data_IF_005298554359
#
_entry.id   IF_005298554359
#
_cell.length_a   1.000
_cell.length_b   1.000
_cell.length_c   1.000
_cell.angle_alpha   90.00
_cell.angle_beta   90.00
_cell.angle_gamma   90.00
#
_symmetry.space_group_name_H-M   'P 1'
#
loop_
_entity.id
_entity.type
_entity.pdbx_description
1 polymer ?
#
# COMPACT_ATOMS: atom_id res chain seq x y z
N UNK A 1 18.45 2.72 18.61
CA UNK A 1 17.16 4.09 18.32
C UNK A 1 16.76 2.78 17.69
N UNK A 2 15.26 3.03 17.91
CA UNK A 2 14.49 2.29 16.86
C UNK A 2 13.89 2.82 15.94
N UNK A 3 13.00 2.51 15.30
CA UNK A 3 12.56 2.97 14.13
C UNK A 3 10.97 3.69 14.96
N UNK A 4 10.34 4.85 14.18
CA UNK A 4 9.44 5.50 15.21
C UNK A 4 8.34 6.15 14.35
N UNK A 5 8.23 5.66 12.81
CA UNK A 5 7.10 6.51 12.23
C UNK A 5 7.07 4.82 11.30
N UNK A 6 5.95 4.41 11.29
CA UNK A 6 5.46 2.81 10.24
C UNK A 6 3.91 3.87 9.49
N UNK A 7 4.34 3.59 8.15
CA UNK A 7 3.01 3.56 7.19
C UNK A 7 2.49 2.44 6.93
N UNK A 8 1.28 1.73 8.16
CA UNK A 8 1.02 0.43 7.84
C UNK A 8 -0.28 -0.01 6.88
N UNK A 9 -0.38 0.53 5.80
CA UNK A 9 -0.87 0.76 4.68
C UNK A 9 -2.21 1.75 3.98
N UNK A 10 -3.20 1.86 3.35
CA UNK A 10 -3.69 0.59 2.95
C UNK A 10 -2.74 0.34 1.79
N UNK A 11 -2.35 -1.00 0.81
CA UNK A 11 -2.55 -1.06 -0.53
C UNK A 11 -2.71 -0.51 -1.54
N UNK A 12 -2.42 -0.21 -2.35
CA UNK A 12 -3.01 0.83 -3.33
C UNK A 12 -3.69 2.04 -2.47
N UNK A 13 -3.21 2.45 -2.12
CA UNK A 13 -3.56 3.58 -1.53
C UNK A 13 -3.04 4.84 -1.78
N UNK A 14 -1.06 4.57 -2.51
CA UNK A 14 -0.73 6.14 -2.62
C UNK A 14 0.46 6.13 -1.63
N UNK A 15 0.86 4.67 -0.73
CA UNK A 15 1.90 4.69 0.50
C UNK A 15 3.29 4.81 -0.20
N UNK A 16 3.64 4.21 -1.65
CA UNK A 16 4.75 4.46 -2.40
C UNK A 16 5.04 6.17 -2.47
N UNK A 17 3.62 7.15 -2.58
CA UNK A 17 4.48 8.26 -3.32
C UNK A 17 4.43 8.98 -1.75
N UNK A 18 3.88 8.44 -0.67
CA UNK A 18 4.08 9.33 0.84
C UNK A 18 5.37 8.88 0.90
N UNK A 19 5.69 7.66 1.22
CA UNK A 19 6.79 7.65 1.33
C UNK A 19 8.32 8.13 0.80
N UNK A 20 8.12 8.44 -0.46
CA UNK A 20 8.91 9.15 -1.21
C UNK A 20 8.99 10.15 -0.75
N UNK A 21 8.34 11.26 -0.53
CA UNK A 21 7.65 12.70 0.03
C UNK A 21 8.73 12.97 0.97
N UNK A 22 8.19 11.43 1.86
CA UNK A 22 8.80 11.73 3.66
C UNK A 22 10.43 12.10 3.27
N UNK A 23 11.19 10.86 2.72
CA UNK A 23 12.16 10.63 2.32
C UNK A 23 13.05 11.74 1.72
N UNK A 24 12.73 12.76 1.72
CA UNK A 24 13.28 13.96 0.55
C UNK A 24 13.43 14.95 2.28
N UNK A 25 12.82 14.90 3.59
CA UNK A 25 12.81 15.71 4.14
C UNK A 25 13.96 15.64 5.47
N UNK A 26 14.68 16.97 5.17
CA UNK A 26 16.24 16.74 6.08
C UNK A 26 16.24 15.87 7.49
N UNK A 27 15.25 15.87 7.96
CA UNK A 27 15.32 15.59 9.45
C UNK A 27 14.72 14.05 9.41
N UNK A 28 14.56 13.58 8.03
CA UNK A 28 13.41 11.81 8.38
C UNK A 28 14.79 11.18 7.31
N UNK A 29 14.63 10.15 7.95
CA UNK A 29 15.41 8.75 7.46
C UNK A 29 14.18 7.70 7.05
N UNK A 30 13.55 7.42 5.85
CA UNK A 30 13.04 6.16 5.06
C UNK A 30 13.91 5.49 4.97
N UNK A 31 13.33 4.12 5.17
CA UNK A 31 13.94 2.82 4.67
C UNK A 31 14.57 2.76 3.24
N UNK A 32 15.47 2.11 2.78
CA UNK A 32 16.46 1.79 1.54
C UNK A 32 15.26 0.90 0.98
N UNK A 33 14.89 -0.27 1.40
CA UNK A 33 13.82 -1.36 1.24
C UNK A 33 12.33 -0.32 1.39
N UNK A 34 11.55 -0.61 0.64
CA UNK A 34 10.16 -0.69 0.75
C UNK A 34 9.30 -1.46 1.11
N UNK A 35 8.32 -1.96 1.87
CA UNK A 35 7.82 -3.38 2.30
C UNK A 35 9.17 -4.33 2.64
N UNK A 36 10.03 -3.72 4.28
CA UNK A 36 10.79 -4.60 4.52
C UNK A 36 9.61 -5.93 5.21
N UNK A 37 8.67 -5.76 5.73
CA UNK A 37 7.83 -6.65 5.87
C UNK A 37 8.38 -7.34 7.31
N UNK A 38 9.20 -6.97 8.13
CA UNK A 38 9.73 -7.27 9.39
C UNK A 38 8.70 -7.77 10.17
N UNK A 39 7.79 -7.17 10.52
CA UNK A 39 6.49 -7.70 11.49
C UNK A 39 5.86 -8.67 11.02
N UNK A 40 5.50 -9.02 9.94
CA UNK A 40 4.84 -9.79 9.16
C UNK A 40 5.25 -10.63 8.14
N UNK A 41 6.73 -10.89 8.91
CA UNK A 41 7.34 -11.71 7.70
C UNK A 41 7.11 -13.01 7.66
N UNK A 42 6.42 -13.70 8.64
CA UNK A 42 5.83 -15.52 8.56
C UNK A 42 4.07 -15.21 8.13
N UNK A 43 3.61 -13.73 8.01
CA UNK A 43 2.40 -13.59 7.70
C UNK A 43 2.38 -13.94 6.02
N UNK A 44 3.77 -13.40 5.58
CA UNK A 44 3.67 -13.00 4.34
C UNK A 44 4.25 -13.84 2.98
N UNK A 45 4.58 -15.34 3.94
CA UNK A 45 6.14 -16.12 3.04
C UNK A 45 5.25 -16.99 2.33
N UNK A 46 3.49 -17.03 2.72
CA UNK A 46 2.52 -17.71 2.00
C UNK A 46 1.59 -17.49 0.91
N UNK A 47 2.32 -16.01 0.87
CA UNK A 47 1.07 -15.24 -0.39
C UNK A 47 1.72 -15.97 -1.44
N UNK A 48 0.99 -15.78 -2.90
CA UNK A 48 0.80 -16.10 -3.85
C UNK A 48 1.95 -15.47 -4.89
N UNK A 49 2.57 -14.49 -4.30
CA UNK A 49 3.38 -14.03 -5.20
C UNK A 49 4.77 -13.91 -4.19
N UNK A 50 6.13 -13.54 -4.49
CA UNK A 50 7.23 -13.85 -4.28
C UNK A 50 7.22 -12.36 -3.14
N UNK A 51 7.58 -12.93 -1.77
CA UNK A 51 7.95 -11.65 -0.83
C UNK A 51 9.20 -12.11 -0.33
N UNK A 52 9.73 -11.32 0.03
CA UNK A 52 11.58 -11.19 0.87
C UNK A 52 11.51 -10.38 2.09
N UNK A 53 10.33 -10.54 3.03
CA UNK A 53 10.56 -10.09 4.30
C UNK A 53 11.91 -10.15 4.92
N UNK A 54 12.51 -9.12 5.94
CA UNK A 54 13.12 -9.32 6.51
C UNK A 54 13.02 -10.17 7.85
N UNK A 55 13.79 -10.80 8.21
CA UNK A 55 13.68 -11.70 8.92
C UNK A 55 13.85 -11.58 10.67
N UNK A 56 15.04 -11.07 10.41
CA UNK A 56 15.87 -10.12 11.89
C UNK A 56 16.01 -9.04 12.05
N UNK A 57 16.18 -8.12 13.76
CA UNK A 57 16.01 -6.70 13.88
C UNK A 57 17.53 -6.38 13.41
N UNK A 58 18.36 -6.74 13.53
CA UNK A 58 20.02 -6.67 12.81
C UNK A 58 19.95 -6.15 11.48
N UNK A 59 19.05 -6.93 10.36
CA UNK A 59 19.02 -7.00 8.95
C UNK A 59 18.26 -5.67 8.79
N UNK A 60 16.85 -5.85 9.67
CA UNK A 60 15.79 -4.84 9.86
C UNK A 60 16.44 -3.14 10.08
N UNK A 61 17.33 -3.25 10.90
CA UNK A 61 18.30 -2.01 11.50
C UNK A 61 19.48 -1.42 10.26
N UNK A 62 19.61 -2.20 9.29
CA UNK A 62 20.92 -2.25 8.04
C UNK A 62 19.89 -1.51 6.82
N UNK A 63 18.75 -1.57 7.28
CA UNK A 63 18.08 -0.60 5.75
C UNK A 63 17.93 0.77 5.82
N UNK A 64 18.46 1.53 6.97
CA UNK A 64 18.31 2.64 7.28
C UNK A 64 19.57 3.49 7.23
N UNK A 65 20.13 5.01 6.76
CA UNK A 65 21.18 4.89 6.96
C UNK A 65 21.43 5.57 7.92
N UNK A 66 20.42 6.17 8.57
CA UNK A 66 20.80 7.26 9.83
C UNK A 66 19.69 7.27 10.88
N UNK A 67 19.74 6.23 12.17
CA UNK A 67 18.69 5.89 12.90
C UNK A 67 19.06 7.16 13.59
N UNK A 68 19.88 8.52 13.78
CA UNK A 68 19.75 9.34 14.52
C UNK A 68 18.87 10.58 14.13
N UNK A 69 18.19 10.80 13.03
CA UNK A 69 17.26 11.30 12.49
C UNK A 69 16.05 11.20 13.64
N UNK A 70 15.37 12.49 13.25
CA UNK A 70 13.94 12.65 14.68
C UNK A 70 12.96 11.72 14.05
N UNK A 71 12.98 11.58 13.03
CA UNK A 71 11.93 10.25 12.43
C UNK A 71 12.85 9.37 11.44
N UNK A 72 12.70 8.17 11.84
CA UNK A 72 13.32 7.02 11.20
C UNK A 72 11.75 6.35 10.98
N UNK A 73 11.32 5.79 9.65
CA UNK A 73 10.22 5.37 9.08
C UNK A 73 9.94 4.34 8.10
N UNK A 74 9.40 3.54 8.09
CA UNK A 74 9.38 2.57 6.69
C UNK A 74 8.26 2.52 6.46
N UNK A 75 6.98 1.58 5.52
CA UNK A 75 6.04 1.79 4.89
C UNK A 75 6.25 -0.11 4.56
N UNK A 76 5.12 -0.78 4.83
CA UNK A 76 5.04 -2.53 4.92
C UNK A 76 3.83 -2.19 4.92
N UNK A 77 2.58 -2.28 3.95
CA UNK A 77 1.72 -2.00 3.24
C UNK A 77 0.84 -3.27 4.08
N UNK A 78 1.41 -4.15 4.34
CA UNK A 78 1.06 -5.68 5.00
C UNK A 78 0.44 -5.88 6.46
N UNK A 79 1.14 -4.68 7.29
CA UNK A 79 0.82 -4.45 8.98
C UNK A 79 -0.36 -3.73 9.04
N UNK A 80 -1.45 -3.38 8.08
CA UNK A 80 -2.79 -2.45 8.55
C UNK A 80 -3.50 -3.93 8.45
N UNK A 81 -3.38 -4.93 8.00
CA UNK A 81 -4.33 -6.40 7.13
C UNK A 81 -4.04 -7.43 8.64
N UNK A 82 -3.03 -8.04 8.78
CA UNK A 82 -2.81 -8.73 9.77
C UNK A 82 -2.75 -8.64 11.03
N UNK A 83 -3.64 -9.45 11.91
CA UNK A 83 -3.68 -8.99 13.59
C UNK A 83 -2.44 -9.20 14.01
N UNK A 84 -2.56 -8.68 15.14
CA UNK A 84 -1.44 -8.87 16.13
C UNK A 84 -0.10 -7.89 15.80
N UNK A 85 -0.69 -7.52 15.20
CA UNK A 85 0.65 -6.39 14.05
C UNK A 85 0.94 -5.32 15.22
N UNK A 86 -0.17 -4.41 15.43
CA UNK A 86 -0.36 -3.55 16.11
C UNK A 86 0.58 -3.60 17.12
N UNK A 87 0.26 -4.78 17.95
CA UNK A 87 0.66 -4.91 19.06
C UNK A 87 1.81 -5.55 18.80
N UNK A 88 2.58 -5.86 18.11
CA UNK A 88 3.73 -6.24 17.90
C UNK A 88 4.67 -5.07 17.76
N UNK A 89 3.97 -3.71 16.67
CA UNK A 89 5.16 -2.84 16.84
C UNK A 89 4.95 -1.48 18.02
N UNK A 90 3.77 -2.21 18.47
CA UNK A 90 3.98 -1.32 20.05
C UNK A 90 4.93 -1.81 21.50
N UNK A 91 5.25 -3.10 21.28
CA UNK A 91 5.87 -3.46 21.96
C UNK A 91 7.35 -3.37 21.59
N UNK A 92 7.27 -3.06 19.98
CA UNK A 92 8.26 -2.63 19.81
C UNK A 92 8.96 -1.21 20.27
N UNK A 93 7.94 -0.26 19.50
CA UNK A 93 8.29 0.83 20.11
C UNK A 93 6.98 1.45 20.47
N UNK A 94 6.24 1.89 21.72
CA UNK A 94 4.98 2.39 22.38
C UNK A 94 4.91 3.89 21.86
N UNK A 95 5.98 4.70 21.45
CA UNK A 95 5.98 5.91 21.43
C UNK A 95 6.06 6.17 19.76
N UNK A 96 5.99 4.98 18.54
CA UNK A 96 5.76 4.94 17.26
C UNK A 96 4.36 6.16 16.77
N UNK A 97 4.71 6.53 15.80
CA UNK A 97 3.83 7.31 14.85
C UNK A 97 2.85 6.56 13.93
N UNK A 98 1.80 6.18 13.81
CA UNK A 98 1.09 5.20 12.60
C UNK A 98 0.96 6.22 11.76
N UNK A 99 1.09 5.81 10.57
CA UNK A 99 0.58 6.67 9.11
C UNK A 99 -0.80 5.52 8.36
N UNK A 100 -1.64 5.62 8.36
CA UNK A 100 -2.78 4.81 7.21
C UNK A 100 -3.35 5.52 6.23
N UNK A 101 -3.00 5.55 5.14
CA UNK A 101 -3.70 5.90 4.10
C UNK A 101 -4.67 5.25 3.62
N UNK A 102 -5.67 5.40 3.48
CA UNK A 102 -6.77 4.56 2.99
C UNK A 102 -7.56 5.68 1.63
N UNK A 103 -7.91 4.63 0.95
CA UNK A 103 -8.63 4.88 -0.49
C UNK A 103 -10.26 4.44 -0.82
N UNK A 104 -11.65 4.75 -1.43
CA UNK A 104 -12.41 4.32 -1.74
C UNK A 104 -12.35 2.47 -2.14
N UNK A 105 -12.28 1.79 -0.89
CA UNK A 105 -12.09 0.23 -0.54
C UNK A 105 -12.44 -0.48 -2.50
N UNK A 106 -13.39 -0.26 -3.12
CA UNK A 106 -13.51 -0.57 -4.58
C UNK A 106 -12.86 -0.41 -5.61
N UNK A 107 -12.08 1.03 -5.86
CA UNK A 107 -11.50 1.36 -6.28
C UNK A 107 -10.13 0.66 -6.26
N UNK A 108 -9.31 0.29 -4.69
CA UNK A 108 -8.07 0.19 -4.12
C UNK A 108 -8.22 -1.68 -4.96
N UNK A 109 -9.61 -2.51 -4.45
CA UNK A 109 -9.62 -3.42 -4.62
C UNK A 109 -9.65 -4.18 -6.40
N UNK A 110 -10.09 -3.03 -7.29
CA UNK A 110 -9.66 -3.15 -8.07
C UNK A 110 -8.63 -2.41 -9.02
N UNK A 111 -7.80 -1.62 -8.27
CA UNK A 111 -6.68 -0.94 -8.76
C UNK A 111 -5.72 -2.05 -8.23
N UNK A 112 -5.82 -2.86 -7.25
CA UNK A 112 -5.14 -4.40 -6.91
C UNK A 112 -4.92 -5.35 -7.74
N UNK A 113 -5.87 -6.03 -8.17
CA UNK A 113 -6.55 -6.90 -9.23
C UNK A 113 -5.92 -6.35 -9.90
N UNK A 114 -6.37 -5.30 -11.06
CA UNK A 114 -5.48 -4.94 -12.15
C UNK A 114 -3.90 -4.54 -12.42
N UNK A 115 -3.39 -4.67 -10.98
CA UNK A 115 -1.70 -4.90 -11.18
C UNK A 115 -1.06 -6.30 -11.46
N UNK A 116 -2.21 -6.90 -10.36
CA UNK A 116 -1.76 -8.45 -10.76
C UNK A 116 -1.83 -9.53 -11.66
N UNK A 117 -3.48 -8.89 -12.68
CA UNK A 117 -3.68 -9.33 -13.77
C UNK A 117 -2.35 -8.86 -14.70
N UNK A 118 -1.96 -7.42 -14.71
CA UNK A 118 -0.54 -7.19 -15.50
C UNK A 118 0.56 -7.95 -15.35
N UNK A 119 0.88 -7.70 -13.81
CA UNK A 119 1.49 -9.26 -13.66
C UNK A 119 1.71 -10.48 -14.18
N UNK A 120 0.53 -10.90 -14.59
CA UNK A 120 0.48 -12.60 -14.90
C UNK A 120 0.32 -13.07 -13.49
N UNK A 121 0.54 -12.71 -12.18
CA UNK A 121 0.25 -13.23 -11.00
C UNK A 121 -1.71 -13.58 -10.94
N UNK A 122 -2.14 -12.97 -11.28
CA UNK A 122 -3.83 -13.63 -11.49
C UNK A 122 -4.30 -13.46 -12.73
N UNK A 123 -4.79 -14.87 -13.19
CA UNK A 123 -5.96 -14.98 -14.37
C UNK A 123 -6.96 -15.19 -14.30
N UNK A 124 -7.84 -15.51 -12.82
CA UNK A 124 -9.13 -15.60 -12.37
C UNK A 124 -9.95 -14.09 -12.65
N UNK A 125 -11.31 -14.16 -13.21
CA UNK A 125 -11.13 -12.96 -13.13
C UNK A 125 -12.28 -12.14 -11.85
N UNK A 126 -12.13 -11.35 -11.61
CA UNK A 126 -12.83 -10.43 -9.86
C UNK A 126 -14.07 -10.74 -9.87
N UNK A 127 -14.81 -10.83 -10.92
CA UNK A 127 -16.31 -11.89 -10.21
C UNK A 127 -16.12 -13.18 -9.73
N UNK A 128 -15.94 -14.14 -10.77
CA UNK A 128 -15.23 -14.95 -10.08
C UNK A 128 -14.79 -15.07 -8.78
N UNK A 129 -13.86 -14.48 -8.69
CA UNK A 129 -12.95 -14.39 -7.06
C UNK A 129 -14.16 -14.27 -6.17
N UNK A 130 -14.93 -12.69 -6.20
CA UNK A 130 -16.23 -12.10 -5.75
C UNK A 130 -17.21 -13.49 -4.64
N UNK A 131 -17.13 -14.36 -6.38
CA UNK A 131 -18.78 -15.09 -5.73
C UNK A 131 -17.85 -16.48 -5.61
N UNK A 132 -16.95 -17.02 -5.52
CA UNK A 132 -16.17 -18.39 -4.96
C UNK A 132 -15.19 -18.00 -4.15
N UNK A 133 -15.20 -17.40 -3.10
CA UNK A 133 -14.15 -16.80 -1.74
C UNK A 133 -13.15 -18.08 -1.63
N UNK A 134 -14.43 -19.23 -1.72
CA UNK A 134 -13.33 -20.55 -1.12
C UNK A 134 -12.90 -21.50 -1.76
N UNK A 135 -12.58 -21.13 -3.12
CA UNK A 135 -11.79 -21.25 -4.77
C UNK A 135 -10.70 -20.35 -4.17
N UNK A 136 -10.86 -19.09 -4.27
CA UNK A 136 -9.62 -18.31 -4.60
C UNK A 136 -9.39 -17.52 -2.95
N UNK A 137 -8.97 -18.07 -2.12
CA UNK A 137 -9.48 -17.36 -1.03
C UNK A 137 -7.70 -16.62 -0.63
N UNK A 138 -6.52 -16.43 -0.97
CA UNK A 138 -5.75 -15.29 -1.22
C UNK A 138 -5.49 -14.69 -1.80
N UNK A 139 -6.56 -14.70 -3.19
CA UNK A 139 -6.94 -13.74 -3.98
C UNK A 139 -8.16 -12.90 -3.56
N UNK A 140 -9.08 -13.53 -3.26
CA UNK A 140 -10.31 -12.75 -1.71
C UNK A 140 -9.63 -11.61 -1.16
N UNK A 141 -8.50 -12.43 -0.29
CA UNK A 141 -7.85 -11.73 0.61
C UNK A 141 -7.32 -10.60 0.36
N UNK A 142 -6.67 -10.81 -0.42
CA UNK A 142 -5.88 -9.42 -1.25
C UNK A 142 -6.86 -8.48 -1.99
N UNK A 143 -7.78 -8.87 -2.63
CA UNK A 143 -8.48 -7.99 -3.73
C UNK A 143 -9.91 -7.70 -3.19
N UNK A 144 -10.50 -7.78 -1.96
CA UNK A 144 -11.48 -8.17 -0.90
C UNK A 144 -11.07 -7.72 -0.01
N UNK A 145 -10.84 -8.51 0.88
CA UNK A 145 -10.48 -7.90 2.52
C UNK A 145 -9.80 -6.93 3.15
N UNK A 146 -8.86 -6.47 2.01
CA UNK A 146 -7.62 -5.89 2.33
C UNK A 146 -8.59 -4.44 2.07
N UNK A 147 -9.69 -4.43 2.36
CA UNK A 147 -10.38 -3.00 1.94
C UNK A 147 -11.21 -3.00 3.01
N UNK A 148 -11.68 -3.96 3.70
CA UNK A 148 -12.43 -3.90 5.36
C UNK A 148 -11.80 -3.38 5.87
N UNK A 149 -12.04 -2.02 6.18
CA UNK A 149 -11.10 -1.01 6.98
C UNK A 149 -11.75 -0.62 8.49
N UNK A 150 -12.58 -1.03 8.58
CA UNK A 150 -13.28 -0.56 10.48
C UNK A 150 -12.08 -1.36 11.31
N UNK A 151 -12.04 -2.90 11.51
CA UNK A 151 -11.47 -3.37 12.14
C UNK A 151 -10.09 -3.21 11.97
N UNK A 152 -9.43 -2.82 10.91
CA UNK A 152 -8.02 -2.88 10.60
C UNK A 152 -7.62 -1.82 11.36
N UNK A 153 -8.38 -0.47 11.47
CA UNK A 153 -7.79 0.97 11.72
C UNK A 153 -8.40 0.63 13.31
N UNK A 154 -9.43 0.46 13.51
CA UNK A 154 -10.25 0.54 15.17
C UNK A 154 -8.53 -0.13 15.73
N UNK A 155 -8.33 -1.21 15.65
CA UNK A 155 -6.87 -1.91 16.00
C UNK A 155 -5.94 -1.07 16.23
N UNK A 156 -5.50 -0.31 15.33
CA UNK A 156 -4.32 0.46 15.75
C UNK A 156 -4.79 1.90 16.54
N UNK A 157 -5.95 2.56 16.68
CA UNK A 157 -6.34 3.62 17.34
C UNK A 157 -6.51 2.72 18.85
N UNK A 158 -6.77 1.53 18.85
CA UNK A 158 -7.14 0.91 20.26
C UNK A 158 -5.70 0.88 21.07
N UNK A 159 -4.67 0.64 20.18
CA UNK A 159 -3.36 -0.04 20.54
C UNK A 159 -2.35 1.19 20.77
N UNK A 160 -2.54 2.46 20.02
CA UNK A 160 -1.93 3.51 19.59
C UNK A 160 -2.23 5.04 20.91
N UNK A 161 -3.45 4.86 20.44
CA UNK A 161 -4.20 6.30 20.95
C UNK A 161 -4.34 6.69 19.26
N UNK A 162 -5.72 7.62 19.25
CA UNK A 162 -5.99 8.33 18.65
C UNK A 162 -4.46 9.67 17.82
N UNK A 163 -4.06 10.37 18.79
CA UNK A 163 -3.15 10.75 18.87
C UNK A 163 -1.68 10.53 18.14
N UNK A 164 -1.77 9.25 18.03
CA UNK A 164 -0.60 8.69 17.55
C UNK A 164 -0.78 8.02 16.31
N UNK A 165 -1.89 8.04 16.16
CA UNK A 165 -2.05 7.32 14.70
C UNK A 165 -2.75 8.67 13.23
N UNK A 166 -2.42 8.28 12.74
CA UNK A 166 -2.64 10.08 11.56
C UNK A 166 -3.56 9.02 10.23
N UNK A 167 -4.85 9.44 10.24
CA UNK A 167 -5.22 9.16 8.81
C UNK A 167 -4.85 9.84 7.96
N UNK A 168 -5.10 9.21 6.88
CA UNK A 168 -5.03 10.20 5.60
C UNK A 168 -5.93 9.39 4.24
N UNK A 169 -6.36 10.29 3.18
CA UNK A 169 -7.39 9.93 2.47
C UNK A 169 -6.43 10.09 0.91
N UNK A 170 -6.54 9.37 0.80
CA UNK A 170 -5.32 9.21 -1.13
C UNK A 170 -6.35 10.45 -1.95
N UNK A 171 -7.74 10.35 -1.86
CA UNK A 171 -7.56 11.96 -2.79
C UNK A 171 -7.78 13.10 -2.24
N UNK A 172 -7.46 13.31 -1.04
CA UNK A 172 -6.10 14.51 -0.77
C UNK A 172 -4.90 14.40 -1.03
N UNK A 173 -4.29 13.19 -1.23
CA UNK A 173 -3.10 13.07 -1.43
C UNK A 173 -3.05 13.28 -3.14
N UNK A 174 -4.19 12.78 -3.81
CA UNK A 174 -4.21 13.08 -5.50
C UNK A 174 -4.54 14.58 -5.69
N UNK A 175 -5.42 15.75 -4.77
CA UNK A 175 -5.78 17.01 -5.23
C UNK A 175 -5.26 17.86 -4.31
N UNK A 176 -4.60 17.46 -3.07
CA UNK A 176 -4.51 18.38 -2.08
C UNK A 176 -2.88 18.00 -1.50
N UNK A 177 -1.86 17.56 -2.31
CA UNK A 177 -0.48 17.04 -2.06
C UNK A 177 -0.18 17.94 -0.68
N UNK A 178 -0.05 19.13 -1.10
CA UNK A 178 0.60 20.22 -0.21
C UNK A 178 0.31 20.51 1.21
N UNK A 179 -1.03 20.46 1.30
CA UNK A 179 -1.79 20.68 2.69
C UNK A 179 -1.80 19.11 2.93
N UNK A 180 -1.59 17.91 2.91
CA UNK A 180 -1.68 16.56 3.02
C UNK A 180 0.02 16.65 4.02
N UNK A 181 1.12 17.35 3.27
CA UNK A 181 2.06 17.20 3.59
C UNK A 181 2.36 17.48 4.59
N UNK A 182 1.82 19.09 4.95
CA UNK A 182 1.79 19.95 6.27
C UNK A 182 1.32 19.03 7.52
N UNK A 183 0.05 18.38 7.36
CA UNK A 183 -0.66 17.65 7.93
C UNK A 183 0.38 17.06 8.41
N UNK A 184 1.08 15.91 7.59
CA UNK A 184 1.67 15.18 8.17
C UNK A 184 3.35 15.43 8.92
N UNK A 185 3.62 16.53 8.52
CA UNK A 185 4.76 17.13 9.07
C UNK A 185 4.71 17.57 10.53
N UNK A 186 3.43 18.18 10.50
CA UNK A 186 3.12 18.64 11.80
C UNK A 186 2.75 17.28 12.92
N UNK A 187 2.48 16.33 12.09
CA UNK A 187 1.89 15.34 13.16
C UNK A 187 3.47 14.69 13.78
N UNK A 188 4.06 15.01 13.10
CA UNK A 188 5.42 14.15 13.21
C UNK A 188 6.20 14.91 13.44
N UNK A 189 5.93 16.26 13.99
CA UNK A 189 6.81 17.50 14.69
C UNK A 189 7.83 18.13 14.13
N UNK A 190 7.39 17.84 12.57
CA UNK A 190 8.50 18.23 11.72
C UNK A 190 8.36 19.91 11.18
N UNK A 191 8.93 20.52 10.83
CA UNK A 191 9.29 22.15 10.70
C UNK A 191 9.01 21.65 8.36
N UNK A 192 7.65 22.51 7.89
CA UNK A 192 7.29 22.43 6.47
C UNK A 192 8.60 22.75 5.76
N UNK A 193 9.07 21.46 4.95
CA UNK A 193 9.79 21.94 3.75
C UNK A 193 9.18 21.43 2.73
N UNK A 194 9.46 22.37 1.03
CA UNK A 194 8.93 21.87 0.22
C UNK A 194 9.44 20.45 -0.88
N UNK A 195 8.97 19.81 -0.59
CA UNK A 195 9.48 18.30 -1.89
C UNK A 195 8.82 18.28 -2.94
N UNK A 196 9.80 17.31 -3.99
CA UNK A 196 9.36 17.40 -5.38
C UNK A 196 7.95 16.35 -5.17
N UNK A 197 6.52 16.55 -5.62
CA UNK A 197 5.52 15.75 -5.36
C UNK A 197 5.06 15.63 -7.01
N UNK A 198 5.75 15.61 -7.70
CA UNK A 198 5.61 14.78 -8.89
C UNK A 198 5.30 13.35 -8.70
N UNK A 199 3.71 13.12 -9.50
CA UNK A 199 3.33 11.74 -9.87
C UNK A 199 3.91 10.60 -9.84
N UNK A 200 4.27 9.72 -8.99
CA UNK A 200 4.76 8.21 -9.28
C UNK A 200 3.95 7.43 -8.98
N UNK A 201 4.35 6.40 -10.30
CA UNK A 201 3.63 5.20 -10.30
C UNK A 201 2.09 5.74 -11.36
N UNK A 202 1.65 6.14 -12.16
CA UNK A 202 1.08 6.59 -13.25
C UNK A 202 0.89 4.76 -13.45
N UNK A 203 -0.33 4.60 -14.05
CA UNK A 203 -0.53 3.71 -14.28
C UNK A 203 -0.09 3.26 -16.06
N UNK A 204 0.49 1.91 -16.33
CA UNK A 204 1.21 1.63 -17.26
C UNK A 204 0.62 0.47 -17.61
N UNK A 205 0.19 0.23 -19.33
CA UNK A 205 -0.08 -1.30 -19.67
C UNK A 205 1.03 -1.59 -20.34
N UNK A 206 0.67 -2.95 -20.73
CA UNK A 206 1.85 -3.44 -21.71
C UNK A 206 1.55 -3.30 -22.77
N UNK A 207 2.71 -2.75 -24.09
CA UNK A 207 2.17 -1.94 -25.60
C UNK A 207 1.66 -3.37 -26.35
N UNK A 208 1.92 -4.24 -26.32
CA UNK A 208 1.27 -5.49 -27.38
C UNK A 208 1.01 -7.00 -26.06
N UNK A 209 -0.09 -7.39 -26.48
CA UNK A 209 -0.43 -9.07 -26.33
C UNK A 209 0.93 -10.19 -25.96
N UNK A 210 1.87 -9.94 -26.58
CA UNK A 210 3.22 -11.04 -26.93
C UNK A 210 3.79 -10.42 -25.34
N UNK A 211 4.09 -9.07 -25.58
CA UNK A 211 4.61 -8.67 -23.80
C UNK A 211 4.14 -8.67 -22.77
N UNK A 212 2.97 -8.49 -22.48
CA UNK A 212 1.69 -9.22 -21.74
C UNK A 212 2.23 -10.49 -21.57
N UNK A 213 2.37 -11.58 -22.38
CA UNK A 213 2.43 -12.86 -22.23
C UNK A 213 4.38 -13.59 -21.74
N UNK A 214 5.03 -12.51 -22.30
CA UNK A 214 6.47 -13.07 -21.53
C UNK A 214 6.26 -12.23 -20.19
N UNK A 215 6.08 -11.15 -19.73
CA UNK A 215 5.77 -10.73 -18.38
C UNK A 215 5.23 -11.91 -17.37
N UNK A 216 4.54 -13.15 -18.16
CA UNK A 216 3.84 -13.46 -17.28
C UNK A 216 4.37 -14.92 -16.36
N UNK A 217 5.85 -15.35 -17.78
CA UNK A 217 6.69 -15.97 -17.12
C UNK A 217 7.86 -15.45 -15.98
N UNK A 218 7.60 -16.08 -14.66
CA UNK A 218 8.76 -15.61 -13.17
C UNK A 218 9.77 -15.50 -13.83
N UNK A 219 10.62 -16.78 -14.56
CA UNK A 219 11.67 -17.52 -14.48
C UNK A 219 12.84 -16.21 -15.76
N UNK A 220 11.63 -15.83 -16.45
CA UNK A 220 12.26 -14.70 -17.83
C UNK A 220 12.83 -13.64 -16.80
N UNK A 221 11.33 -13.06 -15.91
CA UNK A 221 11.60 -11.51 -15.34
C UNK A 221 12.72 -11.54 -14.42
N UNK A 222 13.23 -12.71 -13.57
CA UNK A 222 13.86 -12.98 -12.89
C UNK A 222 15.30 -12.83 -13.83
N UNK A 223 15.55 -13.71 -14.69
CA UNK A 223 16.94 -13.68 -15.44
C UNK A 223 16.90 -11.85 -16.21
N UNK A 224 16.01 -11.35 -16.28
CA UNK A 224 16.47 -10.25 -17.11
C UNK A 224 16.70 -9.03 -16.14
N UNK A 225 15.75 -9.44 -14.77
CA UNK A 225 16.27 -8.51 -13.43
C UNK A 225 17.94 -8.80 -13.16
N UNK A 226 18.09 -9.76 -13.08
CA UNK A 226 19.79 -10.25 -12.56
C UNK A 226 20.52 -9.72 -13.76
N UNK A 227 20.50 -10.00 -15.25
CA UNK A 227 21.42 -10.02 -16.55
C UNK A 227 21.36 -8.28 -16.93
N UNK A 228 20.35 -7.24 -16.55
CA UNK A 228 20.31 -6.04 -17.32
C UNK A 228 20.34 -5.07 -16.30
N UNK A 229 21.09 -3.83 -16.25
CA UNK A 229 21.72 -3.06 -15.37
C UNK A 229 20.46 -2.02 -15.07
N UNK A 230 19.99 -1.65 -14.22
CA UNK A 230 19.08 -1.63 -13.73
C UNK A 230 18.83 0.26 -15.02
N UNK A 231 19.98 0.69 -15.15
CA UNK A 231 19.40 1.93 -16.10
C UNK A 231 18.84 1.69 -17.29
N UNK A 232 19.33 0.27 -17.56
CA UNK A 232 18.58 -0.37 -19.64
C UNK A 232 17.20 -1.12 -19.03
N UNK A 233 17.01 -1.56 -18.05
CA UNK A 233 15.60 -2.00 -17.35
C UNK A 233 14.48 -1.32 -17.51
N UNK A 234 15.28 0.50 -16.85
CA UNK A 234 14.13 1.31 -16.92
C UNK A 234 13.97 2.26 -18.08
N UNK A 235 14.79 1.61 -18.76
CA UNK A 235 14.57 2.52 -20.32
C UNK A 235 13.47 1.47 -21.03
N UNK A 236 14.06 0.02 -21.12
CA UNK A 236 13.32 -1.23 -21.71
C UNK A 236 11.75 -0.88 -21.10
N UNK A 237 11.62 -1.31 -19.95
CA UNK A 237 10.65 -0.49 -19.04
C UNK A 237 9.26 0.43 -19.78
N UNK A 238 10.13 1.76 -20.06
CA UNK A 238 9.31 2.91 -20.36
C UNK A 238 8.94 2.43 -22.20
N UNK A 239 9.97 2.35 -22.84
CA UNK A 239 9.54 1.36 -24.12
C UNK A 239 8.51 0.08 -24.02
N UNK A 240 8.62 -1.04 -22.99
CA UNK A 240 7.05 -1.92 -23.51
C UNK A 240 6.56 -1.49 -22.15
N UNK A 241 6.02 -0.02 -22.10
CA UNK A 241 4.68 -0.01 -21.47
C UNK A 241 4.28 1.28 -21.44
N UNK A 242 3.29 1.51 -21.98
CA UNK A 242 2.61 2.79 -22.45
C UNK A 242 1.60 3.45 -21.33
N UNK A 243 1.56 4.60 -21.30
CA UNK A 243 0.58 5.27 -20.18
C UNK A 243 -1.02 5.10 -20.83
N UNK A 244 -1.50 4.13 -20.30
CA UNK A 244 -3.02 3.74 -20.40
C UNK A 244 -4.25 4.19 -19.74
N UNK A 245 -5.33 5.02 -20.12
CA UNK A 245 -6.16 5.10 -19.40
C UNK A 245 -6.51 3.57 -18.53
N UNK A 246 -7.19 3.15 -17.28
CA UNK A 246 -7.54 2.49 -16.47
C UNK A 246 -8.91 1.42 -17.56
N UNK A 247 -9.01 0.28 -17.41
CA UNK A 247 -10.47 -0.44 -17.89
C UNK A 247 -11.09 0.24 -16.94
N UNK A 248 -12.40 0.49 -17.17
CA UNK A 248 -13.74 0.74 -16.43
C UNK A 248 -13.91 -0.69 -15.81
N UNK A 249 -14.64 -0.74 -14.63
CA UNK A 249 -15.01 -1.44 -13.49
C UNK A 249 -16.21 -1.97 -14.60
N UNK A 250 -16.57 -3.38 -14.25
CA UNK A 250 -17.63 -3.95 -14.83
C UNK A 250 -18.81 -4.13 -13.71
N UNK A 251 -19.96 -3.38 -13.99
CA UNK A 251 -21.09 -2.95 -13.39
C UNK A 251 -21.77 -3.84 -12.23
N UNK A 252 -21.28 -5.28 -12.64
CA UNK A 252 -21.49 -6.11 -11.54
C UNK A 252 -20.45 -6.46 -10.76
N UNK A 253 -19.41 -6.13 -10.43
CA UNK A 253 -18.22 -6.16 -9.68
C UNK A 253 -18.32 -5.26 -9.05
N UNK A 254 -18.80 -3.80 -9.50
CA UNK A 254 -19.44 -2.53 -8.65
C UNK A 254 -20.16 -2.89 -7.78
N UNK A 255 -21.08 -3.93 -8.18
CA UNK A 255 -22.44 -3.48 -7.39
C UNK A 255 -21.96 -4.52 -6.08
N UNK A 256 -21.57 -5.81 -6.32
CA UNK A 256 -20.87 -7.09 -4.91
C UNK A 256 -20.17 -5.79 -4.46
N UNK A 257 -18.84 -5.43 -4.26
CA UNK A 257 -18.22 -4.82 -4.11
C UNK A 257 -18.81 -3.91 -3.15
N UNK A 258 -19.31 -3.01 -3.71
CA UNK A 258 -20.29 -1.77 -3.33
C UNK A 258 -21.11 -2.57 -1.29
N UNK A 259 -21.52 -3.83 -2.31
CA UNK A 259 -22.79 -4.58 -1.13
C UNK A 259 -21.41 -4.42 -0.25
N UNK A 260 -20.66 -5.35 0.10
CA UNK A 260 -19.40 -6.25 0.53
C UNK A 260 -18.74 -4.90 1.58
N UNK A 261 -18.34 -3.69 1.23
CA UNK A 261 -18.37 -3.07 1.92
C UNK A 261 -18.83 -1.76 2.63
N UNK A 262 -20.50 -1.69 2.07
CA UNK A 262 -21.39 -0.69 3.03
C UNK A 262 -20.61 -0.41 4.43
N UNK A 263 -21.25 -2.00 5.14
CA UNK A 263 -21.38 -1.74 6.20
C UNK A 263 -20.26 -1.42 6.85
N UNK A 264 -19.16 -1.74 6.43
CA UNK A 264 -17.45 -1.76 6.98
C UNK A 264 -17.28 -0.11 6.75
N UNK A 265 -17.67 0.58 5.71
CA UNK A 265 -17.81 2.13 5.49
C UNK A 265 -18.79 3.10 6.47
N UNK A 266 -19.67 2.47 6.77
CA UNK A 266 -20.72 3.09 7.61
C UNK A 266 -20.03 3.22 9.31
N UNK A 267 -19.52 2.11 9.17
CA UNK A 267 -18.54 1.82 10.53
C UNK A 267 -17.19 2.78 10.83
N UNK A 268 -16.70 2.48 9.76
CA UNK A 268 -15.62 3.73 9.61
C UNK A 268 -15.70 5.12 10.10
N UNK A 269 -16.64 5.47 9.00
CA UNK A 269 -17.28 6.83 8.82
C UNK A 269 -17.55 7.25 10.28
N UNK A 270 -18.37 6.61 11.00
CA UNK A 270 -18.36 7.09 12.65
C UNK A 270 -17.45 6.93 13.44
N UNK A 271 -16.38 5.81 13.34
CA UNK A 271 -15.09 5.74 13.88
C UNK A 271 -14.29 7.10 13.84
N UNK A 272 -13.97 7.63 12.43
CA UNK A 272 -13.59 8.58 12.14
C UNK A 272 -14.18 10.20 12.55
N UNK A 273 -15.16 9.84 12.66
CA UNK A 273 -16.13 11.34 12.52
C UNK A 273 -15.69 11.57 11.24
N UNK A 274 -16.28 11.30 10.25
CA UNK A 274 -16.13 11.09 8.86
C UNK A 274 -16.51 11.05 8.08
N UNK A 275 -17.49 11.83 7.01
CA UNK A 275 -18.41 11.86 6.09
C UNK A 275 -17.56 10.70 4.99
N UNK A 276 -18.03 9.55 4.89
CA UNK A 276 -17.74 8.59 3.86
C UNK A 276 -18.57 8.18 2.64
N UNK A 277 -19.60 8.63 2.85
CA UNK A 277 -20.69 8.62 2.19
C UNK A 277 -20.60 8.47 0.18
N UNK A 278 -19.79 9.16 -0.19
CA UNK A 278 -19.03 9.15 -1.10
C UNK A 278 -18.59 7.64 -1.53
N UNK A 279 -17.98 6.92 -0.73
CA UNK A 279 -17.16 5.97 -1.17
C UNK A 279 -17.91 4.82 -1.54
N UNK A 280 -19.65 4.52 -1.44
CA UNK A 280 -20.80 3.96 -1.43
C UNK A 280 -21.64 4.35 -2.95
N UNK A 281 -20.97 5.37 -3.32
CA UNK A 281 -21.45 5.76 -4.51
C UNK A 281 -21.25 4.71 -5.87
N UNK A 282 -21.91 3.89 -6.37
CA UNK A 282 -21.79 3.16 -7.80
C UNK A 282 -22.42 4.22 -9.15
N UNK A 283 -21.06 4.98 -9.47
CA UNK A 283 -21.42 5.43 -10.63
C UNK A 283 -20.62 4.99 -11.73
#
# INVERSE_FOLDING_TARGET
>A
VKVNTFIVGAPKAGTTSLHYYLQQHPEVCMSAIKEPNFFTAANVSDLYYDVDPILNEDDYHLIFSDLKKKVVGEASVSYLYYPLIADKIFEYNPKAKIIILLRNPVQRAFSHYLMDKRLGLCNVSLLEIIDNPQKHPQFYQQFVELGLYFSQVKRYIDVFGKEHVKLLMYDDLKLKVTSLLSSVFQFLSLDYVQVDTTVRNKFKAPSNSIISALYRFKFLRSSINFLVPSRLLRSLKNLLFKESSKPKIDKEVLRKLALIYNKDIDQLSKLLNKDLSQWKKVN
#
